data_IF_309918888289
#
_entry.id   IF_309918888289
#
_cell.length_a   1.000
_cell.length_b   1.000
_cell.length_c   1.000
_cell.angle_alpha   90.00
_cell.angle_beta   90.00
_cell.angle_gamma   90.00
#
_symmetry.space_group_name_H-M   'P 1'
#
loop_
_entity.id
_entity.type
_entity.pdbx_description
1 polymer ?
#
# COMPACT_ATOMS: atom_id res chain seq x y z
N UNK A 1 -25.60 -7.36 2.55
CA UNK A 1 -24.52 -7.58 2.49
C UNK A 1 -23.66 -8.29 2.98
N UNK A 2 -22.69 -9.19 1.95
CA UNK A 2 -21.64 -10.36 2.97
C UNK A 2 -20.59 -9.98 2.63
N UNK A 3 -19.55 -9.81 3.45
CA UNK A 3 -18.18 -10.06 3.04
C UNK A 3 -18.53 -11.69 3.12
N UNK A 4 -17.66 -12.56 2.14
CA UNK A 4 -17.61 -14.25 2.12
C UNK A 4 -16.13 -14.34 2.76
N UNK A 5 -15.16 -13.36 2.39
CA UNK A 5 -13.97 -13.79 2.78
C UNK A 5 -13.36 -12.81 2.94
N UNK A 6 -12.50 -12.52 4.47
CA UNK A 6 -11.43 -11.79 4.67
C UNK A 6 -9.83 -12.32 4.96
N UNK A 7 -8.95 -11.92 3.72
CA UNK A 7 -7.19 -12.07 3.97
C UNK A 7 -6.55 -10.95 4.71
N UNK A 8 -5.92 -11.22 5.21
CA UNK A 8 -4.62 -10.50 6.42
C UNK A 8 -3.60 -10.88 5.84
N UNK A 9 -2.70 -9.60 5.10
CA UNK A 9 -1.31 -10.17 4.44
C UNK A 9 -0.53 -9.19 5.20
N UNK A 10 0.91 -10.14 5.96
CA UNK A 10 1.71 -9.59 6.32
C UNK A 10 2.90 -9.71 5.29
N UNK A 11 3.17 -8.85 4.76
CA UNK A 11 4.31 -8.42 3.55
C UNK A 11 5.69 -8.19 3.54
N UNK A 12 6.40 -8.29 2.27
CA UNK A 12 7.64 -8.08 2.84
C UNK A 12 7.98 -8.13 1.24
N UNK A 13 9.35 -7.43 0.79
CA UNK A 13 10.00 -7.69 -0.39
C UNK A 13 10.55 -9.19 -0.97
N UNK A 14 10.80 -9.84 0.57
CA UNK A 14 11.37 -11.31 0.27
C UNK A 14 9.67 -11.60 0.03
N UNK A 15 9.63 -12.68 -0.93
CA UNK A 15 9.03 -13.44 -1.05
C UNK A 15 8.61 -14.42 -0.26
N UNK A 16 9.61 -15.14 0.17
CA UNK A 16 9.33 -16.45 1.32
C UNK A 16 8.85 -15.55 2.92
N UNK A 17 8.97 -14.28 3.07
CA UNK A 17 8.36 -14.00 4.16
C UNK A 17 6.86 -13.79 4.07
N UNK A 18 6.35 -13.30 2.92
CA UNK A 18 5.03 -13.38 3.08
C UNK A 18 4.05 -14.39 3.43
N UNK A 19 3.08 -13.56 4.08
CA UNK A 19 2.25 -14.85 5.36
C UNK A 19 0.68 -14.20 5.00
N UNK A 20 -0.19 -15.10 4.96
CA UNK A 20 -1.65 -14.36 5.27
C UNK A 20 -2.19 -15.45 6.23
N UNK A 21 -3.99 -14.97 7.06
CA UNK A 21 -4.35 -15.51 7.73
C UNK A 21 -5.67 -15.29 6.88
N UNK A 22 -6.66 -16.26 6.47
CA UNK A 22 -7.53 -16.40 6.14
C UNK A 22 -8.63 -16.48 7.18
N UNK A 23 -9.70 -15.41 6.74
CA UNK A 23 -11.11 -16.21 7.60
C UNK A 23 -12.06 -16.38 6.38
N UNK A 24 -13.24 -17.44 6.70
CA UNK A 24 -14.09 -17.70 5.33
C UNK A 24 -15.01 -17.81 5.79
N UNK A 25 -16.76 -17.26 5.30
CA UNK A 25 -17.66 -17.05 6.05
C UNK A 25 -18.15 -18.16 6.21
N UNK A 26 -18.94 -19.19 6.27
CA UNK A 26 -19.56 -20.38 6.45
C UNK A 26 -20.46 -20.68 7.42
N UNK A 27 -21.39 -20.19 7.27
CA UNK A 27 -23.17 -20.17 7.60
C UNK A 27 -23.02 -18.95 7.86
N UNK A 28 -23.73 -18.75 9.56
CA UNK A 28 -23.67 -17.65 10.14
C UNK A 28 -22.18 -16.97 10.87
N UNK A 29 -21.31 -17.90 11.08
CA UNK A 29 -20.04 -17.97 11.56
C UNK A 29 -19.04 -17.51 10.64
N UNK A 30 -17.62 -17.70 11.19
CA UNK A 30 -16.15 -17.78 10.44
C UNK A 30 -15.51 -19.07 10.60
N UNK A 31 -14.47 -19.08 10.07
CA UNK A 31 -13.55 -20.19 10.25
C UNK A 31 -12.46 -19.45 9.81
N UNK A 32 -11.66 -19.31 10.87
CA UNK A 32 -9.95 -18.87 10.27
C UNK A 32 -9.07 -19.58 10.39
N UNK A 33 -8.46 -19.69 9.21
CA UNK A 33 -7.54 -21.35 8.92
C UNK A 33 -6.00 -20.70 9.57
N UNK A 34 -5.03 -21.72 9.83
CA UNK A 34 -3.45 -21.19 10.23
C UNK A 34 -2.84 -20.43 9.13
N UNK A 35 -2.19 -19.63 9.54
CA UNK A 35 -1.01 -19.50 8.34
C UNK A 35 -0.44 -19.75 7.47
N UNK A 36 -0.63 -18.96 6.39
CA UNK A 36 -0.45 -19.87 5.35
C UNK A 36 0.66 -19.09 4.17
N UNK A 37 1.42 -19.05 3.15
CA UNK A 37 2.35 -18.26 2.31
C UNK A 37 1.27 -17.87 1.60
N UNK A 38 1.75 -16.68 1.45
CA UNK A 38 1.14 -15.72 -0.27
C UNK A 38 1.07 -16.61 -1.20
N UNK A 39 2.15 -17.19 -1.43
CA UNK A 39 2.88 -17.94 -2.27
C UNK A 39 2.95 -17.13 -4.19
N UNK A 40 2.47 -17.24 -4.98
CA UNK A 40 2.28 -16.39 -6.70
C UNK A 40 1.62 -15.11 -6.16
N UNK A 41 1.77 -14.30 -6.77
CA UNK A 41 0.76 -13.19 -6.12
C UNK A 41 0.05 -13.21 -7.51
N UNK A 42 0.58 -13.66 -8.81
CA UNK A 42 -0.34 -13.24 -10.13
C UNK A 42 -1.82 -14.04 -10.14
N UNK A 43 -1.94 -15.29 -9.25
CA UNK A 43 -2.67 -16.19 -8.90
C UNK A 43 -3.94 -15.72 -7.54
N UNK A 44 -3.01 -14.47 -6.56
CA UNK A 44 -3.91 -14.65 -5.27
C UNK A 44 -5.12 -14.28 -5.48
N UNK A 45 -5.63 -13.14 -5.67
CA UNK A 45 -6.84 -12.68 -6.02
C UNK A 45 -8.07 -13.85 -6.87
N UNK A 46 -8.04 -14.48 -7.70
CA UNK A 46 -8.39 -15.45 -8.42
C UNK A 46 -8.51 -17.08 -7.14
N UNK A 47 -7.29 -17.09 -6.92
CA UNK A 47 -6.89 -18.01 -5.80
C UNK A 47 -7.97 -17.82 -4.43
N UNK A 48 -8.24 -16.83 -3.86
CA UNK A 48 -9.11 -15.99 -2.50
C UNK A 48 -10.60 -16.06 -3.01
N UNK A 49 -10.80 -15.38 -4.48
CA UNK A 49 -12.17 -15.48 -4.93
C UNK A 49 -12.77 -17.02 -5.09
N UNK A 50 -11.71 -18.23 -5.20
CA UNK A 50 -12.42 -19.35 -5.26
C UNK A 50 -13.02 -20.10 -3.92
N UNK A 51 -12.49 -18.81 -2.77
CA UNK A 51 -12.69 -19.83 -1.39
C UNK A 51 -14.08 -19.11 -0.98
N UNK A 52 -14.52 -17.80 -1.77
CA UNK A 52 -16.16 -17.32 -1.98
C UNK A 52 -16.75 -18.36 -2.36
N UNK A 53 -17.77 -18.86 -0.89
CA UNK A 53 -18.56 -20.02 -1.08
C UNK A 53 -20.03 -19.32 -1.76
N UNK A 54 -20.19 -17.96 -1.22
CA UNK A 54 -20.87 -17.31 -1.63
C UNK A 54 -20.80 -15.70 -2.69
N UNK A 55 -21.49 -15.20 -3.58
CA UNK A 55 -21.14 -14.16 -4.32
C UNK A 55 -20.59 -12.96 -3.48
N UNK A 56 -20.54 -12.89 -1.72
CA UNK A 56 -20.06 -12.14 -0.74
C UNK A 56 -18.46 -11.37 -1.73
N UNK A 57 -18.31 -10.53 -1.28
CA UNK A 57 -16.99 -9.88 -1.05
C UNK A 57 -16.26 -10.09 -0.89
N UNK A 58 -14.82 -10.33 -1.08
CA UNK A 58 -13.36 -10.92 -1.05
C UNK A 58 -13.12 -9.04 -0.21
N UNK A 59 -12.25 -9.23 0.93
CA UNK A 59 -11.54 -8.20 1.86
C UNK A 59 -10.01 -8.32 1.84
N UNK A 60 -9.64 -7.65 1.74
CA UNK A 60 -7.65 -8.14 1.60
C UNK A 60 -6.73 -7.21 2.01
N UNK A 61 -6.59 -7.25 3.26
CA UNK A 61 -6.13 -6.19 4.08
C UNK A 61 -4.22 -6.56 3.97
N UNK A 62 -3.38 -5.31 3.50
CA UNK A 62 -1.95 -5.74 3.29
C UNK A 62 -1.30 -4.63 4.29
N UNK A 63 -0.42 -5.32 4.80
CA UNK A 63 0.74 -4.08 6.25
C UNK A 63 1.64 -3.93 5.44
N UNK A 64 1.20 -3.01 4.03
CA UNK A 64 1.98 -2.27 3.07
C UNK A 64 0.83 -0.66 3.34
N UNK A 65 2.01 0.40 3.16
CA UNK A 65 1.22 1.76 2.60
C UNK A 65 -0.10 1.56 1.77
N UNK A 66 -0.92 1.87 1.51
CA UNK A 66 -1.51 2.28 0.80
C UNK A 66 -2.03 4.09 0.17
N UNK A 67 -1.36 4.96 -0.81
CA UNK A 67 -1.36 5.90 -0.80
C UNK A 67 -0.28 6.73 -0.73
N UNK A 68 -0.32 8.34 -1.03
CA UNK A 68 1.03 9.29 -0.78
C UNK A 68 0.49 10.18 0.16
N UNK A 69 1.70 10.93 0.59
CA UNK A 69 1.76 12.18 1.10
C UNK A 69 0.64 13.46 0.35
N UNK A 70 0.11 14.24 0.97
CA UNK A 70 -0.74 14.92 -0.06
C UNK A 70 0.13 15.95 -0.48
N UNK A 71 1.37 16.93 0.65
CA UNK A 71 2.55 17.12 -0.42
C UNK A 71 2.33 16.73 -1.77
N UNK A 72 3.35 15.76 -1.69
CA UNK A 72 3.94 14.84 -2.78
C UNK A 72 3.04 14.87 -3.85
N UNK A 73 1.34 14.31 -3.50
CA UNK A 73 0.58 14.25 -4.52
C UNK A 73 -0.05 15.37 -5.14
N UNK A 74 0.34 16.63 -4.59
CA UNK A 74 0.34 18.19 -4.90
C UNK A 74 0.85 18.58 -6.07
N UNK A 75 2.07 17.98 -5.72
CA UNK A 75 3.62 18.44 -6.48
C UNK A 75 3.44 17.62 -7.45
N UNK A 76 3.33 16.87 -7.65
CA UNK A 76 3.13 15.50 -8.80
C UNK A 76 2.36 16.09 -9.62
N UNK A 77 0.89 16.70 -9.37
CA UNK A 77 -0.13 17.35 -10.29
C UNK A 77 -1.19 15.80 -10.47
N UNK A 78 -1.30 15.11 -9.94
CA UNK A 78 -1.84 13.61 -10.12
C UNK A 78 -3.19 14.08 -9.44
N UNK A 79 -4.04 13.66 -10.13
CA UNK A 79 -5.58 14.11 -9.98
C UNK A 79 -6.20 12.99 -8.56
N UNK A 80 -5.52 12.06 -8.37
CA UNK A 80 -5.70 11.62 -7.12
C UNK A 80 -5.03 9.73 -7.59
N UNK A 81 -4.97 8.91 -6.44
CA UNK A 81 -4.59 8.28 -5.99
C UNK A 81 -4.47 7.05 -6.91
N UNK A 82 -5.54 6.69 -7.40
CA UNK A 82 -5.86 5.68 -8.85
C UNK A 82 -5.11 6.58 -9.99
N UNK A 83 -5.19 7.55 -10.54
CA UNK A 83 -4.99 8.33 -11.48
C UNK A 83 -3.10 8.07 -11.15
N UNK A 84 -2.60 8.17 -10.18
CA UNK A 84 -1.17 8.11 -9.67
C UNK A 84 -0.70 6.79 -10.04
N UNK A 85 -1.25 5.65 -9.72
CA UNK A 85 -1.07 4.16 -10.00
C UNK A 85 -1.58 4.00 -11.14
N UNK A 86 -2.12 4.18 -12.33
CA UNK A 86 -2.06 4.19 -13.95
C UNK A 86 -0.82 5.15 -14.29
N UNK A 87 -0.39 6.49 -13.73
CA UNK A 87 0.75 7.02 -14.62
C UNK A 87 1.99 5.87 -13.91
N UNK A 88 2.24 5.49 -12.91
CA UNK A 88 3.50 5.07 -12.46
C UNK A 88 4.27 3.85 -12.89
N UNK A 89 5.36 4.24 -13.85
CA UNK A 89 6.07 2.56 -14.31
C UNK A 89 5.84 3.01 -15.77
N UNK A 90 5.37 4.07 -16.27
CA UNK A 90 5.25 5.02 -17.52
C UNK A 90 5.50 6.57 -17.79
N UNK A 91 5.82 6.80 -18.58
CA UNK A 91 6.67 8.38 -18.62
C UNK A 91 5.69 8.72 -18.67
N UNK A 92 6.09 10.14 -17.59
CA UNK A 92 7.38 10.29 -17.12
C UNK A 92 8.12 9.68 -15.77
N UNK A 93 6.79 8.95 -15.37
CA UNK A 93 6.99 8.15 -13.76
C UNK A 93 7.82 7.03 -14.11
N UNK A 94 8.08 6.82 -15.42
CA UNK A 94 9.02 5.29 -15.37
C UNK A 94 9.81 4.98 -14.26
N UNK A 95 10.80 5.49 -13.67
CA UNK A 95 11.68 5.28 -12.22
C UNK A 95 10.81 5.55 -11.19
N UNK A 96 9.55 5.77 -11.13
CA UNK A 96 9.07 6.14 -9.84
C UNK A 96 9.44 4.79 -8.58
N UNK A 97 9.03 3.31 -9.26
CA UNK A 97 9.32 2.54 -8.17
C UNK A 97 11.01 2.34 -8.11
N UNK A 98 11.76 2.80 -8.95
CA UNK A 98 13.38 2.89 -8.33
C UNK A 98 13.53 3.76 -7.50
N UNK A 99 14.58 2.88 -6.44
CA UNK A 99 15.12 3.44 -5.53
C UNK A 99 16.54 4.23 -5.35
N UNK A 100 16.81 5.15 -5.45
CA UNK A 100 17.50 6.48 -5.39
C UNK A 100 18.91 5.87 -4.97
N UNK A 101 20.21 5.77 -5.04
CA UNK A 101 21.30 5.59 -4.64
C UNK A 101 22.15 6.79 -4.71
N UNK A 102 22.00 8.08 -5.06
CA UNK A 102 21.90 9.34 -4.86
C UNK A 102 21.00 10.41 -4.54
N UNK A 103 21.62 10.93 -4.03
CA UNK A 103 20.54 12.35 -3.04
C UNK A 103 19.93 13.18 -4.50
N UNK A 104 20.69 13.40 -5.49
CA UNK A 104 20.86 14.00 -6.76
C UNK A 104 19.81 13.12 -8.03
N UNK A 105 19.92 11.89 -7.64
CA UNK A 105 18.90 11.02 -8.67
C UNK A 105 17.04 11.17 -8.20
N UNK A 106 17.01 11.80 -6.66
CA UNK A 106 16.04 12.14 -6.31
C UNK A 106 14.62 12.97 -6.64
N UNK A 107 13.76 12.63 -7.12
CA UNK A 107 13.03 13.96 -7.76
C UNK A 107 11.45 13.10 -7.92
N UNK A 108 10.20 14.49 -8.25
CA UNK A 108 9.17 13.82 -8.36
C UNK A 108 9.15 12.71 -8.90
N UNK A 109 10.05 11.96 -9.91
CA UNK A 109 9.68 11.22 -10.69
C UNK A 109 10.53 9.76 -10.45
N UNK A 110 11.62 10.17 -9.20
CA UNK A 110 12.06 8.94 -8.46
C UNK A 110 12.20 8.76 -7.15
N UNK A 111 11.19 8.64 -6.52
CA UNK A 111 10.98 9.58 -4.88
C UNK A 111 11.42 8.81 -3.72
N UNK A 112 11.94 7.40 -4.10
CA UNK A 112 12.63 6.68 -3.09
C UNK A 112 13.94 6.43 -2.82
N UNK A 113 14.37 6.52 -1.67
CA UNK A 113 15.82 7.05 -0.99
C UNK A 113 15.40 6.68 0.49
N UNK A 114 16.81 5.88 0.73
CA UNK A 114 18.22 5.54 0.04
C UNK A 114 17.76 4.01 -0.39
N UNK A 115 18.97 3.59 -1.71
CA UNK A 115 18.93 2.35 -2.02
C UNK A 115 19.80 1.53 -0.69
N UNK A 116 21.06 1.86 -0.31
CA UNK A 116 22.01 1.88 0.26
C UNK A 116 21.98 2.61 1.65
N UNK A 117 22.45 2.00 2.68
CA UNK A 117 22.85 3.04 4.01
C UNK A 117 24.40 3.51 3.69
N UNK A 118 24.79 5.01 4.19
CA UNK A 118 26.00 5.67 3.99
C UNK A 118 25.79 7.14 3.75
N UNK A 119 25.96 7.58 5.24
CA UNK A 119 26.15 9.52 4.28
C UNK A 119 24.12 10.23 4.23
N UNK A 120 23.06 8.91 4.50
CA UNK A 120 22.31 9.18 3.58
C UNK A 120 21.13 10.07 4.91
N UNK A 121 20.45 10.94 4.66
CA UNK A 121 19.62 11.70 5.13
C UNK A 121 18.22 11.96 4.88
N UNK A 122 17.31 12.37 5.41
CA UNK A 122 16.09 12.57 5.54
C UNK A 122 16.01 14.11 4.24
N UNK A 123 16.83 14.61 5.12
CA UNK A 123 17.08 16.03 4.73
C UNK A 123 17.14 15.99 3.16
N UNK A 124 17.54 15.04 2.80
CA UNK A 124 17.80 15.20 1.07
C UNK A 124 16.20 14.63 0.39
N UNK A 125 15.87 14.27 1.48
CA UNK A 125 14.31 13.91 0.04
C UNK A 125 13.17 14.99 0.49
N UNK A 126 13.52 15.98 1.37
CA UNK A 126 12.92 17.50 1.74
C UNK A 126 13.37 18.48 0.71
N UNK A 127 14.67 18.58 0.76
CA UNK A 127 15.85 19.30 -0.06
C UNK A 127 15.09 19.02 -1.64
N UNK A 128 14.97 17.99 -2.13
CA UNK A 128 14.66 17.55 -3.71
C UNK A 128 13.46 17.36 -4.06
N UNK A 129 12.29 16.97 -2.90
CA UNK A 129 11.15 17.56 -3.01
C UNK A 129 10.44 18.63 -2.70
N UNK A 130 11.15 20.05 -2.63
CA UNK A 130 10.85 21.40 -2.19
C UNK A 130 10.11 20.86 -1.47
N UNK A 131 10.51 20.19 -0.06
CA UNK A 131 9.05 20.08 1.02
C UNK A 131 9.92 20.52 2.60
N UNK A 132 9.12 21.63 3.33
CA UNK A 132 9.83 22.52 4.04
C UNK A 132 9.53 21.71 5.67
N UNK A 133 8.81 20.96 5.62
CA UNK A 133 8.18 20.35 6.87
C UNK A 133 8.55 18.91 6.62
N UNK A 134 9.15 18.00 7.07
CA UNK A 134 9.13 16.62 7.25
C UNK A 134 7.60 16.30 7.72
N UNK A 135 6.98 16.53 8.35
CA UNK A 135 5.72 15.95 8.20
C UNK A 135 4.95 16.02 7.35
N UNK A 136 5.30 17.09 5.85
CA UNK A 136 4.48 16.72 5.24
C UNK A 136 4.70 15.78 3.66
N UNK A 137 5.86 14.89 3.82
CA UNK A 137 6.21 13.92 3.46
C UNK A 137 5.34 12.10 4.59
N UNK A 138 4.49 12.86 5.55
CA UNK A 138 3.94 11.79 5.98
C UNK A 138 2.55 11.67 5.13
N UNK A 139 1.83 10.58 5.34
CA UNK A 139 -0.02 10.79 5.12
C UNK A 139 -0.35 10.85 6.16
N UNK A 140 -1.36 11.15 5.95
CA UNK A 140 -2.45 12.24 7.42
C UNK A 140 -2.36 10.75 8.62
N UNK A 141 -2.47 9.62 8.22
CA UNK A 141 -2.38 8.55 9.13
C UNK A 141 -1.35 8.47 9.69
N UNK A 142 -0.18 8.76 9.69
CA UNK A 142 1.55 8.42 9.85
C UNK A 142 1.73 9.73 10.72
N UNK A 143 1.06 10.53 10.63
CA UNK A 143 1.64 11.81 11.64
C UNK A 143 1.20 11.38 12.98
N UNK A 144 2.07 12.07 13.93
CA UNK A 144 2.36 11.89 15.85
C UNK A 144 0.73 12.50 15.88
N UNK A 145 0.05 11.56 16.96
CA UNK A 145 -0.94 12.00 17.81
C UNK A 145 -0.42 12.08 19.01
N UNK A 146 -1.23 12.57 20.29
CA UNK A 146 -1.05 12.76 21.08
C UNK A 146 -0.84 11.84 22.76
N UNK A 147 -0.58 10.23 21.74
CA UNK A 147 -0.32 9.33 22.44
C UNK A 147 0.54 8.13 21.48
N UNK A 148 1.20 8.94 19.67
CA UNK A 148 2.22 8.05 19.95
C UNK A 148 3.18 8.52 18.71
N UNK A 149 3.96 8.77 18.45
CA UNK A 149 4.91 9.66 17.39
C UNK A 149 4.78 8.88 16.30
N UNK A 150 5.08 10.16 15.08
CA UNK A 150 5.20 9.37 13.61
C UNK A 150 5.67 8.02 13.55
N UNK A 151 4.89 7.52 11.97
CA UNK A 151 5.15 6.64 11.81
C UNK A 151 6.28 6.46 10.49
N UNK A 152 5.92 5.82 9.34
CA UNK A 152 7.49 5.76 8.77
C UNK A 152 6.82 6.79 7.49
N UNK A 153 8.06 7.07 6.82
CA UNK A 153 7.70 7.80 5.74
C UNK A 153 7.79 7.08 4.22
N UNK A 154 6.96 7.17 3.46
CA UNK A 154 6.57 6.31 2.45
C UNK A 154 8.03 6.23 1.05
N UNK A 155 8.66 7.17 1.38
CA UNK A 155 9.51 7.54 0.71
C UNK A 155 11.06 6.96 1.08
N UNK A 156 11.26 6.51 2.13
CA UNK A 156 12.04 6.71 3.03
C UNK A 156 12.44 5.33 3.20
N UNK A 157 13.89 4.27 2.71
CA UNK A 157 13.84 3.19 2.36
C UNK A 157 14.91 2.77 2.98
N UNK A 158 15.50 3.19 4.56
CA UNK A 158 16.24 3.02 5.31
C UNK A 158 16.36 2.45 6.22
N UNK A 159 16.47 1.16 7.52
CA UNK A 159 16.37 1.15 8.77
C UNK A 159 15.28 0.05 9.27
N UNK A 160 15.02 0.05 10.31
CA UNK A 160 13.91 -0.47 10.86
C UNK A 160 12.46 -0.02 9.97
N UNK A 161 12.17 1.25 9.00
CA UNK A 161 11.55 1.94 8.73
C UNK A 161 10.76 2.01 7.08
N UNK A 162 11.36 0.68 6.52
CA UNK A 162 11.44 0.40 5.45
C UNK A 162 10.18 0.12 4.51
N UNK A 163 9.06 0.95 4.71
CA UNK A 163 7.75 0.46 4.47
C UNK A 163 7.69 1.02 2.81
N UNK A 164 8.45 1.69 2.28
CA UNK A 164 8.55 2.17 0.95
C UNK A 164 8.48 1.06 0.12
N UNK A 165 10.22 0.33 0.61
CA UNK A 165 10.01 -0.93 -0.38
C UNK A 165 8.58 -2.21 -0.32
N UNK A 166 8.10 -2.25 1.01
CA UNK A 166 6.80 -3.08 1.00
C UNK A 166 5.82 -2.77 0.03
N UNK A 167 5.98 -1.13 -0.08
CA UNK A 167 4.61 -0.55 -1.07
C UNK A 167 5.17 -0.58 -2.43
N UNK A 168 6.37 -0.72 -2.74
CA UNK A 168 6.22 -0.97 -4.53
C UNK A 168 6.33 -2.02 -4.85
N UNK A 169 6.74 -2.99 -3.72
CA UNK A 169 6.38 -4.88 -4.16
C UNK A 169 5.22 -4.66 -4.62
N UNK A 170 4.28 -4.57 -3.28
CA UNK A 170 3.03 -4.24 -3.00
C UNK A 170 1.93 -3.92 -4.53
N UNK A 171 2.28 -2.49 -4.72
CA UNK A 171 1.42 -2.10 -5.25
C UNK A 171 2.03 -2.32 -7.16
N UNK A 172 2.91 -2.89 -7.32
CA UNK A 172 3.52 -3.48 -8.82
C UNK A 172 2.87 -5.02 -8.93
N UNK A 173 3.19 -5.69 -7.99
CA UNK A 173 2.74 -7.26 -7.83
C UNK A 173 1.02 -7.26 -7.58
N UNK A 174 0.19 -6.53 -7.00
CA UNK A 174 -0.84 -6.62 -6.51
C UNK A 174 -1.68 -5.52 -6.78
N UNK A 175 -1.54 -4.32 -6.43
CA UNK A 175 -2.56 -2.94 -6.94
C UNK A 175 -2.68 -3.08 -8.34
N UNK A 176 -1.85 -2.63 -9.17
CA UNK A 176 -1.43 -1.90 -10.46
C UNK A 176 -2.04 -3.24 -11.16
N UNK A 177 -1.54 -4.24 -11.42
CA UNK A 177 -1.92 -5.38 -12.56
C UNK A 177 -3.89 -6.02 -11.89
N UNK A 178 -4.48 -5.31 -11.40
CA UNK A 178 -5.70 -5.35 -10.67
C UNK A 178 -6.25 -4.04 -10.50
N UNK A 179 -5.77 -3.39 -11.32
CA UNK A 179 -6.35 -1.85 -10.50
C UNK A 179 -8.24 -1.66 -10.80
N UNK A 180 -8.43 -2.19 -12.71
CA UNK A 180 -9.64 -2.17 -12.62
C UNK A 180 -10.83 -3.11 -12.14
N UNK A 181 -10.10 -3.81 -11.42
CA UNK A 181 -10.86 -5.34 -10.96
C UNK A 181 -10.78 -5.11 -9.42
N UNK A 182 -10.03 -4.39 -8.63
CA UNK A 182 -10.28 -3.72 -7.09
C UNK A 182 -10.80 -2.29 -6.70
N UNK A 183 -11.51 -2.38 -5.76
CA UNK A 183 -11.39 -1.06 -5.10
C UNK A 183 -10.75 -0.62 -4.09
N UNK A 184 -9.74 0.07 -3.81
CA UNK A 184 -8.98 0.71 -2.76
C UNK A 184 -9.70 1.24 -1.93
N UNK A 185 -9.39 0.99 -0.56
CA UNK A 185 -10.04 1.33 0.69
C UNK A 185 -8.95 2.00 1.24
N UNK A 186 -8.98 3.52 1.72
CA UNK A 186 -10.24 4.46 1.95
C UNK A 186 -10.47 5.07 0.71
N UNK A 187 -10.02 5.24 -0.85
CA UNK A 187 -9.98 6.54 -1.99
C UNK A 187 -11.69 5.99 -2.36
N UNK A 188 -12.13 4.48 -2.83
CA UNK A 188 -12.88 4.55 -3.40
C UNK A 188 -14.76 5.06 -2.32
N UNK A 189 -14.02 4.81 -1.27
CA UNK A 189 -15.58 5.02 -0.51
C UNK A 189 -15.23 4.65 1.26
N UNK A 190 -16.34 4.51 1.70
CA UNK A 190 -16.65 4.14 3.26
C UNK A 190 -16.78 2.46 2.73
N UNK A 191 -16.13 1.68 3.79
CA UNK A 191 -15.62 -0.17 3.67
C UNK A 191 -17.07 -0.68 3.63
N UNK A 192 -18.32 0.26 4.17
CA UNK A 192 -19.81 -0.54 4.03
C UNK A 192 -20.15 -0.09 2.75
N UNK A 193 -19.91 0.48 2.06
CA UNK A 193 -20.37 0.81 0.52
C UNK A 193 -19.61 0.04 -0.39
N UNK A 194 -18.53 -0.07 -0.12
CA UNK A 194 -17.57 -1.30 -1.26
C UNK A 194 -18.10 -2.57 -0.45
N UNK A 195 -18.18 -2.77 -0.06
CA UNK A 195 -18.32 -4.78 0.94
C UNK A 195 -20.51 -4.88 -0.05
N UNK A 196 -19.89 -5.04 -1.74
CA UNK A 196 -20.31 -5.68 -2.72
C UNK A 196 -20.53 -6.75 -2.68
N UNK A 197 -21.82 -7.27 -3.38
CA UNK A 197 -20.91 -8.90 -4.03
C UNK A 197 -20.28 -8.69 -5.62
N UNK A 198 -19.36 -9.87 -5.40
CA UNK A 198 -18.44 -9.67 -6.40
C UNK A 198 -17.37 -9.34 -6.18
N UNK A 199 -17.29 -8.08 -5.20
CA UNK A 199 -16.15 -6.74 -4.79
C UNK A 199 -14.92 -7.37 -3.94
N UNK A 200 -14.14 -7.07 -5.07
CA UNK A 200 -13.15 -7.36 -4.09
C UNK A 200 -12.57 -5.91 -3.89
N UNK A 201 -11.99 -5.81 -2.12
CA UNK A 201 -11.35 -5.08 -1.79
C UNK A 201 -9.79 -5.39 -1.37
N UNK A 202 -9.46 -4.32 -1.80
CA UNK A 202 -7.76 -3.80 -0.82
C UNK A 202 -7.56 -2.91 0.19
N UNK A 203 -7.26 -3.23 1.49
CA UNK A 203 -6.91 -1.99 2.36
C UNK A 203 -5.62 -1.87 3.00
N UNK A 204 -5.41 -0.92 3.37
CA UNK A 204 -4.44 -1.38 4.62
C UNK A 204 -4.83 -0.97 6.03
N UNK A 205 -4.56 -2.61 6.84
CA UNK A 205 -5.37 -2.20 8.36
C UNK A 205 -4.87 -1.76 8.84
N UNK A 206 -3.37 -1.00 8.82
CA UNK A 206 -2.48 -0.06 9.62
C UNK A 206 -2.91 1.25 10.10
N UNK A 207 -4.29 1.79 9.15
CA UNK A 207 -4.63 3.14 8.56
C UNK A 207 -5.16 3.25 10.35
N UNK A 208 -4.19 4.03 10.83
CA UNK A 208 -4.71 4.95 12.21
C UNK A 208 -5.20 6.16 12.19
N UNK A 209 -7.13 6.03 12.45
CA UNK A 209 -7.69 6.54 12.33
C UNK A 209 -7.66 8.07 11.24
N UNK A 210 -8.42 7.09 10.09
CA UNK A 210 -8.92 8.07 9.25
C UNK A 210 -9.73 8.89 9.31
N UNK A 211 -9.64 10.07 10.09
CA UNK A 211 -10.57 11.09 10.51
C UNK A 211 -9.77 12.60 10.48
#
# INVERSE_FOLDING_TARGET
MSVAVVAHCYWSVDRKKRWMCVAERRGTGWIISAPEPVRDTADLIPRLRRRCETDGALVMGFDFPIGLPVAYGSASGLADFRAALRAFGSAPYAQWFDVAEHRDEISIHRPFYPMRPGGTQRQHLFDALNIEDGSDLLRRCERATAVCGDACMLFWTLGGNQVGKAAITGWREIIIPNLDDVVLWPFDGTLSELMKSGATIVAEPSLRRAF
#
